data_IF_232858786171
#
_entry.id   IF_232858786171
#
_cell.length_a   1.000
_cell.length_b   1.000
_cell.length_c   1.000
_cell.angle_alpha   90.00
_cell.angle_beta   90.00
_cell.angle_gamma   90.00
#
_symmetry.space_group_name_H-M   'P 1'
#
loop_
_entity.id
_entity.type
_entity.pdbx_description
1 polymer ?
#
# COMPACT_ATOMS: atom_id res chain seq x y z
N UNK A 1 12.92 4.81 -2.81
CA UNK A 1 13.37 3.49 -3.42
C UNK A 1 14.11 3.90 -5.13
N UNK A 2 15.05 3.65 -5.74
CA UNK A 2 15.34 4.22 -6.95
C UNK A 2 15.05 3.35 -8.13
N UNK A 3 13.80 3.11 -8.22
CA UNK A 3 12.89 2.32 -9.21
C UNK A 3 11.40 2.43 -9.48
N UNK A 4 10.73 2.03 -10.14
CA UNK A 4 9.42 2.06 -10.70
C UNK A 4 9.02 0.79 -9.88
N UNK A 5 7.54 0.74 -9.26
CA UNK A 5 6.98 0.20 -8.38
C UNK A 5 6.62 -1.40 -10.01
N UNK A 6 6.77 -2.60 -9.58
CA UNK A 6 5.89 -3.75 -10.65
C UNK A 6 4.47 -3.84 -9.92
N UNK A 7 3.31 -3.75 -10.82
CA UNK A 7 1.91 -4.02 -11.08
C UNK A 7 1.99 -5.03 -9.48
N UNK A 8 2.60 -6.29 -8.98
CA UNK A 8 2.49 -7.53 -8.49
C UNK A 8 2.48 -6.79 -7.24
N UNK A 9 3.20 -5.52 -6.74
CA UNK A 9 3.65 -4.80 -5.62
C UNK A 9 2.13 -4.85 -4.32
N UNK A 10 1.34 -4.01 -5.45
CA UNK A 10 -0.20 -3.90 -4.67
C UNK A 10 -0.81 -4.75 -4.58
N UNK A 11 -0.66 -5.76 -4.72
CA UNK A 11 -1.44 -7.25 -4.64
C UNK A 11 -1.61 -7.60 -2.87
N UNK A 12 -0.46 -8.16 -2.46
CA UNK A 12 -0.74 -8.23 -0.80
C UNK A 12 -1.76 -7.18 0.02
N UNK A 13 -1.17 -5.67 -0.39
CA UNK A 13 -2.07 -4.54 0.44
C UNK A 13 -3.13 -4.71 0.12
N UNK A 14 -4.09 -4.87 -1.09
CA UNK A 14 -5.36 -4.74 -1.13
C UNK A 14 -5.69 -6.05 -0.93
N UNK A 15 -5.14 -7.67 -0.85
CA UNK A 15 -5.57 -8.62 0.12
C UNK A 15 -5.86 -8.32 1.20
N UNK A 16 -4.99 -7.63 2.25
CA UNK A 16 -4.87 -7.32 3.32
C UNK A 16 -5.89 -6.38 3.70
N UNK A 17 -6.02 -5.00 2.86
CA UNK A 17 -7.28 -4.26 3.17
C UNK A 17 -8.53 -4.62 3.13
N UNK A 18 -8.78 -6.49 2.21
CA UNK A 18 -9.92 -6.44 2.68
C UNK A 18 -10.30 -7.70 3.03
N UNK A 19 -9.19 -7.99 3.86
CA UNK A 19 -9.12 -9.31 4.94
C UNK A 19 -9.57 -8.67 6.22
N UNK A 20 -9.55 -9.58 7.44
CA UNK A 20 -10.06 -8.92 8.64
C UNK A 20 -8.98 -8.16 9.70
N UNK A 21 -7.45 -8.50 8.86
CA UNK A 21 -6.37 -8.06 9.72
C UNK A 21 -6.59 -6.47 9.39
N UNK A 22 -7.85 -5.90 8.69
CA UNK A 22 -8.11 -4.12 8.48
C UNK A 22 -8.53 -3.60 8.99
N UNK A 23 -9.12 -4.15 10.08
CA UNK A 23 -10.99 -3.90 10.71
C UNK A 23 -11.07 -2.88 11.26
N UNK A 24 -9.65 -2.12 11.98
CA UNK A 24 -9.73 -0.58 12.08
C UNK A 24 -9.31 0.38 11.12
N UNK A 25 -8.61 0.04 10.20
CA UNK A 25 -7.95 1.00 9.23
C UNK A 25 -9.17 1.14 8.22
N UNK A 26 -9.86 2.49 8.13
CA UNK A 26 -10.85 2.86 7.71
C UNK A 26 -10.49 4.49 7.48
N UNK A 27 -11.25 5.56 6.71
CA UNK A 27 -11.12 6.86 6.51
C UNK A 27 -9.48 7.18 6.10
N UNK A 28 -8.95 6.77 6.18
CA UNK A 28 -7.53 6.70 5.98
C UNK A 28 -6.82 7.09 4.38
N UNK A 29 -5.80 7.31 3.94
CA UNK A 29 -5.01 6.95 2.70
C UNK A 29 -3.53 6.62 2.69
N UNK A 30 -3.37 5.30 2.31
CA UNK A 30 -1.99 4.33 2.04
C UNK A 30 -1.25 4.99 1.10
N UNK A 31 0.21 5.62 1.84
CA UNK A 31 0.67 5.52 -0.05
C UNK A 31 1.79 4.72 -0.21
N UNK A 32 2.00 4.70 -1.29
CA UNK A 32 2.83 3.12 -1.80
C UNK A 32 3.71 3.72 -3.10
N UNK A 33 4.24 4.71 -3.06
CA UNK A 33 5.29 5.47 -4.24
C UNK A 33 7.37 5.60 -4.14
N UNK A 34 7.21 4.33 -3.41
CA UNK A 34 8.47 3.86 -2.91
C UNK A 34 9.18 4.67 -2.11
N UNK A 35 7.97 5.55 -1.59
CA UNK A 35 8.88 6.87 -0.57
C UNK A 35 9.09 8.26 -1.36
N UNK A 36 8.47 8.42 -2.50
CA UNK A 36 8.94 9.46 -3.34
C UNK A 36 8.33 10.77 -2.46
N UNK A 37 7.03 10.88 -2.04
CA UNK A 37 6.02 11.50 -0.78
C UNK A 37 6.72 12.07 -0.11
N UNK A 38 7.88 11.20 0.38
CA UNK A 38 8.23 11.35 2.20
C UNK A 38 9.89 11.99 2.04
N UNK A 39 10.56 11.85 0.92
CA UNK A 39 11.97 12.22 0.77
C UNK A 39 12.33 13.86 0.42
#
# INVERSE_FOLDING_TARGET
MKRMMKKNELNELVEFLCSSGSSYMTGTTIVVDGGWTTW
#
